data_IF_167927244127
#
_entry.id   IF_167927244127
#
_cell.length_a   1.000
_cell.length_b   1.000
_cell.length_c   1.000
_cell.angle_alpha   90.00
_cell.angle_beta   90.00
_cell.angle_gamma   90.00
#
_symmetry.space_group_name_H-M   'P 1'
#
loop_
_entity.id
_entity.type
_entity.pdbx_description
1 polymer ?
#
# COMPACT_ATOMS: atom_id res chain seq x y z
N UNK A 1 18.97 -79.23 -0.32
CA UNK A 1 19.69 -78.91 -1.37
C UNK A 1 19.38 -78.33 -2.57
N UNK A 2 19.61 -76.94 -2.53
CA UNK A 2 20.70 -75.66 -2.10
C UNK A 2 20.08 -74.18 -2.10
N UNK A 3 20.36 -73.61 -1.27
CA UNK A 3 20.91 -72.42 -1.20
C UNK A 3 21.71 -71.52 -2.33
N UNK A 4 21.69 -70.30 -1.76
CA UNK A 4 22.73 -69.29 -2.26
C UNK A 4 22.01 -68.09 -2.98
N UNK A 5 21.75 -67.09 -2.46
CA UNK A 5 22.51 -65.84 -2.59
C UNK A 5 22.87 -65.68 -4.18
N UNK A 6 22.94 -64.07 -4.50
CA UNK A 6 23.44 -63.36 -4.04
C UNK A 6 23.18 -61.89 -5.40
N UNK A 7 23.08 -60.77 -4.36
CA UNK A 7 22.75 -59.41 -5.11
C UNK A 7 22.73 -59.33 -6.48
N UNK A 8 22.01 -58.62 -6.65
CA UNK A 8 20.89 -57.53 -7.96
C UNK A 8 21.29 -55.85 -7.11
N UNK A 9 22.33 -56.08 -6.68
CA UNK A 9 22.46 -53.87 -6.40
C UNK A 9 23.66 -53.59 -7.18
N UNK A 10 22.85 -53.32 -8.36
CA UNK A 10 23.26 -52.33 -9.16
C UNK A 10 22.46 -51.59 -9.63
N UNK A 11 22.63 -50.11 -9.43
CA UNK A 11 22.60 -48.99 -10.70
C UNK A 11 21.22 -48.60 -10.96
N UNK A 12 20.73 -47.69 -10.02
CA UNK A 12 19.66 -46.75 -10.15
C UNK A 12 20.37 -45.31 -9.33
N UNK A 13 21.62 -44.94 -9.87
CA UNK A 13 22.06 -43.34 -9.98
C UNK A 13 21.40 -42.93 -11.27
N UNK A 14 20.97 -41.86 -11.54
CA UNK A 14 20.20 -41.27 -12.55
C UNK A 14 18.85 -41.07 -12.92
N UNK A 15 18.18 -40.29 -12.06
CA UNK A 15 17.10 -39.94 -12.24
C UNK A 15 17.25 -38.27 -11.11
N UNK A 16 17.77 -37.81 -11.92
CA UNK A 16 18.01 -36.14 -11.27
C UNK A 16 16.31 -35.54 -10.29
N UNK A 17 16.82 -36.08 -9.03
CA UNK A 17 15.61 -35.47 -8.32
C UNK A 17 15.17 -33.82 -8.19
N UNK A 18 14.69 -33.35 -9.32
CA UNK A 18 13.32 -32.13 -9.66
C UNK A 18 14.10 -31.31 -8.32
N UNK A 19 15.20 -30.65 -9.40
CA UNK A 19 15.48 -29.05 -9.50
C UNK A 19 15.02 -28.70 -9.60
N UNK A 20 13.93 -28.43 -7.80
CA UNK A 20 12.13 -27.61 -7.74
C UNK A 20 12.96 -26.27 -7.91
N UNK A 21 12.40 -25.60 -8.65
CA UNK A 21 12.82 -23.61 -9.30
C UNK A 21 12.82 -23.36 -7.64
N UNK A 22 14.35 -22.89 -7.50
CA UNK A 22 14.38 -22.22 -6.63
C UNK A 22 13.51 -21.09 -6.89
N UNK A 23 12.46 -20.24 -5.81
CA UNK A 23 12.18 -19.33 -5.76
C UNK A 23 12.49 -18.67 -5.29
N UNK A 24 13.32 -17.68 -5.81
CA UNK A 24 13.88 -16.69 -5.45
C UNK A 24 13.13 -15.78 -6.49
N UNK A 25 12.00 -15.78 -5.91
CA UNK A 25 10.93 -14.57 -6.72
C UNK A 25 10.95 -13.34 -5.72
N UNK A 26 11.91 -12.56 -6.20
CA UNK A 26 11.95 -11.20 -5.96
C UNK A 26 10.86 -10.85 -5.17
N UNK A 27 9.92 -10.12 -4.39
CA UNK A 27 9.21 -9.11 -3.73
C UNK A 27 9.52 -8.17 -2.39
N UNK A 28 10.12 -7.07 -2.86
CA UNK A 28 10.49 -6.21 -1.63
C UNK A 28 9.02 -5.73 -0.99
N UNK A 29 8.91 -5.98 0.33
CA UNK A 29 8.14 -6.03 1.49
C UNK A 29 6.97 -7.04 0.75
N UNK A 30 6.50 -7.39 2.63
CA UNK A 30 5.18 -8.27 2.82
C UNK A 30 4.05 -7.34 2.41
N UNK A 31 2.93 -8.41 1.74
CA UNK A 31 1.52 -7.10 2.60
C UNK A 31 1.65 -6.02 3.52
N UNK A 32 1.09 -5.15 3.19
CA UNK A 32 0.82 -4.50 4.77
C UNK A 32 -0.56 -4.62 4.48
N UNK A 33 -0.70 -4.89 5.88
CA UNK A 33 -2.42 -5.08 5.69
C UNK A 33 -3.28 -3.71 5.51
N UNK A 34 -4.47 -4.06 4.88
CA UNK A 34 -5.41 -3.32 4.73
C UNK A 34 -5.11 -1.90 5.47
N UNK A 35 -5.96 -2.70 7.21
CA UNK A 35 -6.08 -1.48 8.00
C UNK A 35 -4.42 -0.76 8.20
N UNK A 36 -2.95 -1.23 7.99
CA UNK A 36 -1.96 -1.13 8.52
C UNK A 36 -1.80 0.87 7.37
N UNK A 37 -2.55 -0.11 5.77
CA UNK A 37 -2.03 0.83 4.59
C UNK A 37 -3.28 2.43 4.77
N UNK A 38 -4.53 1.50 5.54
CA UNK A 38 -5.45 2.80 5.29
C UNK A 38 -5.41 3.82 7.04
N UNK A 39 -4.52 3.38 7.77
CA UNK A 39 -4.15 4.36 8.44
C UNK A 39 -3.08 5.35 8.30
N UNK A 40 -2.34 4.82 7.70
CA UNK A 40 -1.37 5.58 7.02
C UNK A 40 -1.86 6.66 5.79
N UNK A 41 -2.72 6.54 5.52
CA UNK A 41 -3.00 7.06 4.05
C UNK A 41 -3.72 8.24 5.19
N UNK A 42 -4.73 7.81 5.79
CA UNK A 42 -5.36 9.18 6.91
C UNK A 42 -4.71 9.51 7.42
N UNK A 43 -3.36 9.83 7.93
CA UNK A 43 -2.35 10.46 8.53
C UNK A 43 -1.74 11.06 7.24
N UNK A 44 -1.61 10.61 6.73
CA UNK A 44 -0.87 11.85 5.52
C UNK A 44 -2.04 12.61 4.94
N UNK A 45 -3.08 12.37 4.63
CA UNK A 45 -3.74 12.95 4.37
C UNK A 45 -4.22 14.44 5.42
N UNK A 46 -4.59 14.26 6.63
CA UNK A 46 -3.98 15.05 7.32
C UNK A 46 -3.26 15.81 7.39
N UNK A 47 -2.01 15.51 7.33
CA UNK A 47 -0.46 16.05 7.52
C UNK A 47 -0.57 17.25 6.21
N UNK A 48 -1.13 16.49 4.95
CA UNK A 48 -1.07 17.18 3.44
C UNK A 48 -2.40 18.32 3.91
N UNK A 49 -3.82 18.38 4.45
CA UNK A 49 -4.65 19.01 4.66
C UNK A 49 -4.21 20.22 5.72
N UNK A 50 -3.39 20.01 6.94
CA UNK A 50 -2.71 21.28 7.49
C UNK A 50 -1.81 21.96 6.66
N UNK A 51 -0.74 21.39 5.98
CA UNK A 51 0.20 22.53 5.61
C UNK A 51 -0.66 23.09 4.35
N UNK A 52 -2.09 22.87 3.78
CA UNK A 52 -2.41 23.94 2.73
C UNK A 52 -3.29 24.96 3.66
N UNK A 53 -3.72 24.22 4.57
CA UNK A 53 -4.99 25.27 5.62
C UNK A 53 -3.81 26.44 6.56
N UNK A 54 -2.76 25.95 6.60
CA UNK A 54 -2.05 26.74 7.21
C UNK A 54 -0.81 27.88 6.87
N UNK A 55 -0.78 27.68 5.16
CA UNK A 55 0.30 27.71 4.07
C UNK A 55 -0.26 29.48 4.58
N UNK A 56 -1.67 29.66 3.58
CA UNK A 56 -2.09 30.85 3.07
C UNK A 56 -1.58 31.61 4.37
N UNK A 57 -2.15 31.66 5.95
CA UNK A 57 -2.50 33.01 6.59
C UNK A 57 -1.12 33.24 7.40
N UNK A 58 -0.26 31.83 6.62
CA UNK A 58 1.14 32.45 7.36
C UNK A 58 1.93 33.07 6.35
N UNK A 59 1.74 33.18 5.48
CA UNK A 59 2.34 34.52 3.85
C UNK A 59 1.40 35.99 4.18
N UNK A 60 0.00 35.61 4.68
CA UNK A 60 -0.88 36.54 4.99
C UNK A 60 -0.28 37.75 6.22
N UNK A 61 -0.04 37.17 7.38
CA UNK A 61 1.07 37.88 8.36
C UNK A 61 2.26 38.10 7.93
N UNK A 62 3.09 38.38 6.29
CA UNK A 62 3.87 39.31 6.20
C UNK A 62 3.76 40.14 6.00
N UNK A 63 2.26 40.34 5.38
CA UNK A 63 1.61 41.97 4.90
C UNK A 63 0.84 42.51 6.48
N UNK A 64 0.96 42.84 7.27
CA UNK A 64 0.19 43.07 8.48
C UNK A 64 -1.41 43.03 7.92
N UNK A 65 -2.05 42.15 7.61
CA UNK A 65 -2.94 41.71 7.17
C UNK A 65 -4.35 42.04 8.46
N UNK A 66 -4.99 42.17 8.09
CA UNK A 66 -6.52 42.63 9.07
C UNK A 66 -7.28 41.64 9.42
N UNK A 67 -7.77 41.19 10.76
CA UNK A 67 -7.94 40.08 11.18
C UNK A 67 -9.05 39.31 10.46
N UNK A 68 -9.72 39.95 9.36
CA UNK A 68 -10.81 39.35 8.71
C UNK A 68 -10.11 38.71 7.55
N UNK A 69 -8.97 39.42 6.90
CA UNK A 69 -8.45 38.94 5.77
C UNK A 69 -7.46 37.48 6.39
N UNK A 70 -7.08 37.51 7.40
CA UNK A 70 -6.93 36.10 8.31
C UNK A 70 -7.45 35.53 8.44
N UNK A 71 -8.69 35.58 8.77
CA UNK A 71 -9.86 34.95 8.48
C UNK A 71 -10.34 34.29 7.49
N UNK A 72 -9.99 34.71 6.24
CA UNK A 72 -10.69 34.41 4.87
C UNK A 72 -9.58 33.94 4.19
N UNK A 73 -8.17 34.37 4.33
CA UNK A 73 -6.95 33.43 4.30
C UNK A 73 -6.84 31.71 5.11
N UNK A 74 -7.20 31.83 6.00
CA UNK A 74 -7.94 30.44 6.91
C UNK A 74 -9.09 29.99 6.27
N UNK A 75 -9.95 30.36 6.05
CA UNK A 75 -10.75 29.88 5.28
C UNK A 75 -10.96 28.93 4.19
N UNK A 76 -10.15 30.10 3.54
CA UNK A 76 -9.53 29.49 1.65
C UNK A 76 -8.31 28.59 2.08
N UNK A 77 -7.63 28.46 2.73
CA UNK A 77 -6.57 27.47 3.11
C UNK A 77 -7.15 26.04 3.49
N UNK A 78 -8.74 25.73 4.54
CA UNK A 78 -8.94 24.84 5.01
C UNK A 78 -10.65 24.41 3.30
N UNK A 79 -10.47 25.35 2.66
CA UNK A 79 -11.66 25.14 2.37
C UNK A 79 -10.73 24.33 0.46
N UNK A 80 -9.36 25.05 0.18
CA UNK A 80 -8.57 24.02 -0.69
C UNK A 80 -8.14 22.71 -0.03
N UNK A 81 -7.74 22.44 1.19
CA UNK A 81 -7.09 21.45 1.55
C UNK A 81 -7.99 20.47 1.97
N UNK A 82 -9.56 20.58 2.29
CA UNK A 82 -10.54 19.72 2.30
C UNK A 82 -10.98 19.39 1.22
N UNK A 83 -11.02 19.98 -0.10
CA UNK A 83 -11.86 20.00 -1.81
C UNK A 83 -10.45 19.29 -2.13
N UNK A 84 -9.13 18.98 -1.44
CA UNK A 84 -7.99 18.60 -2.02
C UNK A 84 -8.31 16.79 -1.55
N UNK A 85 -8.38 16.99 -0.50
CA UNK A 85 -8.87 15.23 0.27
C UNK A 85 -10.07 14.95 -0.15
N UNK A 86 -10.73 15.47 -0.47
CA UNK A 86 -12.46 15.51 -1.32
C UNK A 86 -11.79 14.61 -2.87
N UNK A 87 -11.14 15.55 -3.36
CA UNK A 87 -10.81 15.38 -4.81
C UNK A 87 -9.72 13.92 -4.81
N UNK A 88 -8.89 13.61 -4.10
CA UNK A 88 -8.32 12.20 -3.54
C UNK A 88 -9.18 10.92 -3.53
N UNK A 89 -9.69 11.42 -1.89
CA UNK A 89 -10.48 10.28 -1.80
C UNK A 89 -11.64 9.91 -2.97
N UNK A 90 -12.31 10.95 -3.71
CA UNK A 90 -13.33 10.61 -4.85
C UNK A 90 -12.35 9.69 -5.88
N UNK A 91 -11.27 10.00 -6.23
CA UNK A 91 -10.69 9.44 -7.67
C UNK A 91 -10.19 7.84 -7.04
N UNK A 92 -9.55 7.88 -5.77
CA UNK A 92 -9.20 6.66 -5.28
C UNK A 92 -10.61 5.58 -5.06
N UNK A 93 -11.46 6.31 -4.65
CA UNK A 93 -12.82 5.31 -4.81
C UNK A 93 -13.19 4.66 -5.79
N UNK A 94 -13.07 5.34 -7.07
CA UNK A 94 -13.29 4.87 -8.82
C UNK A 94 -12.23 3.94 -8.58
N UNK A 95 -11.32 4.08 -8.05
CA UNK A 95 -10.27 2.66 -8.89
C UNK A 95 -10.31 1.72 -7.64
N UNK A 96 -10.92 1.82 -6.63
CA UNK A 96 -10.94 0.51 -5.69
C UNK A 96 -12.29 0.12 -5.35
N UNK A 97 -13.61 0.76 -6.32
CA UNK A 97 -14.97 0.16 -6.43
C UNK A 97 -14.90 -1.36 -6.97
N UNK A 98 -13.40 -1.16 -8.05
CA UNK A 98 -13.27 -2.53 -8.70
C UNK A 98 -12.63 -3.89 -8.18
N UNK A 99 -12.22 -3.56 -6.65
CA UNK A 99 -11.28 -4.19 -6.50
C UNK A 99 -11.57 -5.39 -5.46
N UNK A 100 -12.90 -5.53 -5.12
CA UNK A 100 -13.91 -6.76 -4.50
C UNK A 100 -13.76 -7.61 -5.35
N UNK A 101 -12.67 -8.36 -5.14
CA UNK A 101 -12.29 -9.57 -5.76
C UNK A 101 -12.85 -10.80 -4.85
N UNK A 102 -14.02 -11.53 -5.55
CA UNK A 102 -14.73 -12.77 -4.56
C UNK A 102 -13.54 -13.55 -4.38
N UNK A 103 -13.52 -13.92 -3.14
CA UNK A 103 -12.95 -15.59 -2.32
C UNK A 103 -12.92 -16.41 -2.98
N UNK A 104 -12.00 -17.14 -3.29
CA UNK A 104 -11.62 -18.02 -4.74
C UNK A 104 -11.93 -19.10 -3.48
N UNK A 105 -13.31 -20.01 -2.85
CA UNK A 105 -13.62 -20.82 -2.17
C UNK A 105 -13.11 -22.11 -2.67
N UNK A 106 -12.26 -22.73 -2.27
CA UNK A 106 -11.04 -24.24 -1.97
C UNK A 106 -12.39 -25.02 -2.05
N UNK A 107 -12.68 -25.67 -2.48
CA UNK A 107 -13.23 -27.30 -2.06
C UNK A 107 -12.31 -28.31 -2.77
#
# INVERSE_FOLDING_TARGET
MQRSADSGSEGSGMAGENAAPRAGAVGVVGPVSDEERDSGNRKIKVGFLLLVAVSPPLIALQWDPTPIELLAALASGVLLGLLLVWYLGRLAGEFTAGSRRPGRRRR
#
